data_IF_298670589874
#
_entry.id   IF_298670589874
#
_cell.length_a   1.000
_cell.length_b   1.000
_cell.length_c   1.000
_cell.angle_alpha   90.00
_cell.angle_beta   90.00
_cell.angle_gamma   90.00
#
_symmetry.space_group_name_H-M   'P 1'
#
loop_
_entity.id
_entity.type
_entity.pdbx_description
1 polymer ?
#
# COMPACT_ATOMS: atom_id res chain seq x y z
N UNK A 1 5.73 -7.08 -4.65
CA UNK A 1 5.80 -7.77 -6.16
C UNK A 1 4.10 -8.16 -6.33
N UNK A 2 3.68 -9.35 -5.32
CA UNK A 2 2.65 -9.98 -5.71
C UNK A 2 1.52 -8.84 -5.98
N UNK A 3 1.04 -7.54 -5.46
CA UNK A 3 0.17 -6.86 -5.97
C UNK A 3 0.20 -6.31 -7.71
N UNK A 4 1.19 -6.13 -8.36
CA UNK A 4 1.45 -6.20 -9.52
C UNK A 4 1.34 -6.96 -10.86
N UNK A 5 1.74 -8.02 -10.07
CA UNK A 5 1.54 -9.43 -10.52
C UNK A 5 -0.20 -9.51 -10.83
N UNK A 6 -0.98 -9.81 -9.51
CA UNK A 6 -2.54 -9.81 -9.44
C UNK A 6 -3.07 -8.82 -10.48
N UNK A 7 -2.58 -7.82 -10.10
CA UNK A 7 -3.21 -6.53 -10.91
C UNK A 7 -3.38 -6.71 -12.97
N UNK A 8 -1.94 -7.02 -12.88
CA UNK A 8 -1.69 -7.39 -14.33
C UNK A 8 -2.95 -8.86 -14.79
N UNK A 9 -2.68 -9.90 -13.79
CA UNK A 9 -3.30 -10.78 -14.24
C UNK A 9 -4.99 -10.42 -14.01
N UNK A 10 -5.01 -9.72 -13.21
CA UNK A 10 -6.76 -9.44 -13.70
C UNK A 10 -7.26 -8.50 -15.06
N UNK A 11 -5.95 -7.88 -15.53
CA UNK A 11 -5.60 -7.17 -16.75
C UNK A 11 -6.19 -8.12 -18.11
N UNK A 12 -5.13 -9.31 -18.06
CA UNK A 12 -5.18 -10.61 -18.93
C UNK A 12 -6.59 -11.54 -18.61
N UNK A 13 -7.56 -11.31 -17.55
CA UNK A 13 -8.86 -11.75 -17.37
C UNK A 13 -9.20 -11.04 -18.55
N UNK A 14 -9.70 -9.53 -18.05
CA UNK A 14 -10.46 -8.84 -18.69
C UNK A 14 -10.38 -9.16 -20.15
N UNK A 15 -9.23 -9.34 -20.78
CA UNK A 15 -8.95 -9.24 -22.62
C UNK A 15 -9.42 -10.69 -22.92
N UNK A 16 -9.04 -11.55 -21.94
CA UNK A 16 -9.55 -13.26 -22.45
C UNK A 16 -11.26 -13.15 -22.76
N UNK A 17 -11.70 -12.63 -21.54
CA UNK A 17 -13.55 -12.35 -21.70
C UNK A 17 -13.73 -11.49 -22.99
N UNK A 18 -12.99 -10.47 -23.27
CA UNK A 18 -13.26 -9.86 -24.48
C UNK A 18 -13.20 -10.89 -25.69
N UNK A 19 -12.28 -12.22 -25.53
CA UNK A 19 -11.97 -12.67 -26.52
C UNK A 19 -10.87 -12.15 -27.87
N UNK A 20 -10.41 -10.87 -26.89
CA UNK A 20 -9.07 -10.34 -27.98
C UNK A 20 -8.17 -10.48 -27.73
N UNK A 21 -7.31 -11.34 -28.99
CA UNK A 21 -5.59 -11.35 -28.76
C UNK A 21 -5.31 -9.86 -28.91
N UNK A 22 -4.06 -10.08 -28.69
CA UNK A 22 -3.31 -8.10 -28.06
C UNK A 22 -2.93 -7.17 -29.12
N UNK A 23 -3.14 -8.13 -30.36
CA UNK A 23 -3.31 -7.06 -31.87
C UNK A 23 -4.31 -6.57 -32.32
N UNK A 24 -5.31 -7.43 -31.81
CA UNK A 24 -6.71 -6.67 -32.05
C UNK A 24 -7.10 -5.58 -30.83
N UNK A 25 -6.01 -5.70 -29.97
CA UNK A 25 -6.37 -4.92 -28.93
C UNK A 25 -5.75 -3.66 -29.26
N UNK A 26 -4.29 -4.11 -29.49
CA UNK A 26 -3.48 -2.44 -30.26
C UNK A 26 -4.35 -1.64 -31.26
N UNK A 27 -5.45 -2.31 -32.01
CA UNK A 27 -6.17 -1.25 -32.86
C UNK A 27 -7.05 -0.62 -32.08
N UNK A 28 -7.14 -1.31 -30.81
CA UNK A 28 -8.64 -0.05 -30.23
C UNK A 28 -7.75 0.48 -29.30
N UNK A 29 -6.82 0.10 -28.25
CA UNK A 29 -5.85 0.78 -27.38
C UNK A 29 -4.82 1.96 -27.70
N UNK A 30 -4.75 1.99 -28.99
CA UNK A 30 -3.45 2.84 -30.00
C UNK A 30 -2.38 2.74 -29.07
N UNK A 31 -2.46 1.73 -28.53
CA UNK A 31 -0.69 1.27 -28.15
C UNK A 31 -0.13 -0.09 -28.96
N UNK A 32 0.74 0.06 -29.36
CA UNK A 32 1.42 -1.10 -30.18
C UNK A 32 1.31 -2.50 -29.08
N UNK A 33 1.04 -3.50 -30.02
CA UNK A 33 1.11 -5.36 -29.45
C UNK A 33 2.18 -5.28 -28.32
N UNK A 34 3.77 -5.30 -28.57
CA UNK A 34 4.58 -5.65 -28.12
C UNK A 34 4.28 -4.69 -26.38
N UNK A 35 4.23 -3.58 -26.47
CA UNK A 35 3.51 -2.10 -25.70
C UNK A 35 2.65 -3.41 -24.02
N UNK A 36 1.44 -3.68 -25.06
CA UNK A 36 0.71 -4.23 -24.27
C UNK A 36 0.72 -5.53 -23.74
N UNK A 37 1.62 -6.39 -23.93
CA UNK A 37 2.17 -7.63 -23.98
C UNK A 37 2.86 -7.16 -22.70
N UNK A 38 3.95 -6.39 -22.56
CA UNK A 38 4.84 -6.20 -21.57
C UNK A 38 3.97 -5.18 -20.65
N UNK A 39 2.79 -4.32 -20.93
CA UNK A 39 2.42 -3.40 -19.35
C UNK A 39 1.33 -4.43 -19.20
N UNK A 40 1.05 -6.00 -19.33
CA UNK A 40 0.38 -7.28 -18.53
C UNK A 40 1.36 -8.20 -18.12
N UNK A 41 2.71 -7.69 -18.11
CA UNK A 41 3.98 -9.05 -17.63
C UNK A 41 3.68 -8.95 -16.77
N UNK A 42 3.34 -8.06 -15.69
CA UNK A 42 2.94 -8.20 -14.07
C UNK A 42 4.68 -7.70 -13.65
N UNK A 43 5.32 -7.23 -14.43
CA UNK A 43 6.87 -6.67 -13.90
C UNK A 43 6.79 -5.28 -13.43
N UNK A 44 6.42 -4.91 -14.04
CA UNK A 44 5.72 -2.95 -14.12
C UNK A 44 4.24 -2.81 -13.75
N UNK A 45 4.32 -1.79 -13.05
CA UNK A 45 2.66 -1.47 -13.55
C UNK A 45 2.56 -0.53 -14.31
N UNK A 46 2.04 -0.51 -15.29
CA UNK A 46 1.65 0.80 -16.22
C UNK A 46 0.98 1.70 -16.08
N UNK A 47 1.32 2.80 -16.39
CA UNK A 47 0.92 4.07 -16.17
C UNK A 47 -0.77 3.44 -16.43
N UNK A 48 -1.31 4.64 -15.66
CA UNK A 48 -3.01 4.99 -15.82
C UNK A 48 -3.62 5.16 -17.13
N UNK A 49 -2.96 5.50 -17.81
CA UNK A 49 -3.48 6.33 -19.53
C UNK A 49 -3.72 4.47 -20.02
N UNK A 50 -2.67 4.03 -19.85
CA UNK A 50 -1.82 2.29 -20.85
C UNK A 50 -2.87 1.61 -20.21
N UNK A 51 -3.65 1.56 -18.64
CA UNK A 51 -4.49 1.05 -18.42
C UNK A 51 -5.97 1.03 -18.84
N UNK A 52 -6.17 2.18 -19.02
CA UNK A 52 -7.37 3.14 -18.82
C UNK A 52 -7.85 2.47 -20.97
N UNK A 53 -7.14 2.90 -21.46
CA UNK A 53 -6.69 2.72 -22.98
C UNK A 53 -6.94 0.73 -23.13
N UNK A 54 -6.25 0.03 -22.42
CA UNK A 54 -5.92 -1.13 -22.37
C UNK A 54 -7.54 -1.75 -22.01
N UNK A 55 -7.99 -1.28 -20.98
CA UNK A 55 -9.77 -1.80 -20.42
C UNK A 55 -10.53 -1.03 -21.20
N UNK A 56 -10.48 -0.20 -21.96
CA UNK A 56 -11.28 0.63 -22.94
C UNK A 56 -11.76 -0.16 -24.13
N UNK A 57 -10.67 -0.48 -24.66
CA UNK A 57 -10.11 -1.25 -26.03
C UNK A 57 -10.81 -2.70 -25.52
N UNK A 58 -10.10 -3.28 -24.63
CA UNK A 58 -11.55 -4.72 -23.89
C UNK A 58 -12.69 -4.69 -23.87
N UNK A 59 -13.65 -3.35 -24.16
CA UNK A 59 -14.78 -3.31 -24.19
C UNK A 59 -15.30 -3.37 -22.53
N UNK A 60 -14.56 -2.31 -21.71
CA UNK A 60 -14.66 -2.59 -19.69
C UNK A 60 -15.87 -1.70 -19.58
N UNK A 61 -17.12 -1.23 -19.42
CA UNK A 61 -17.94 -0.28 -19.38
C UNK A 61 -17.04 0.67 -18.62
N UNK A 62 -17.92 2.11 -18.90
CA UNK A 62 -17.26 3.45 -18.07
C UNK A 62 -17.36 3.79 -16.28
N UNK A 63 -18.75 3.10 -16.15
CA UNK A 63 -18.95 2.81 -14.61
C UNK A 63 -18.11 1.51 -14.15
N UNK A 64 -17.74 0.79 -14.81
CA UNK A 64 -16.51 -0.24 -13.80
C UNK A 64 -15.15 0.90 -13.82
N UNK A 65 -14.72 1.28 -14.34
CA UNK A 65 -13.36 2.58 -14.89
C UNK A 65 -13.03 2.98 -13.23
N UNK A 66 -13.97 3.68 -12.46
CA UNK A 66 -13.41 4.28 -11.24
C UNK A 66 -13.23 3.00 -10.23
N UNK A 67 -13.60 1.78 -10.21
CA UNK A 67 -13.52 0.54 -10.05
C UNK A 67 -11.83 -0.02 -9.80
N UNK A 68 -11.27 0.10 -11.12
CA UNK A 68 -10.25 -0.04 -11.99
C UNK A 68 -9.15 0.84 -10.95
N UNK A 69 -9.28 2.55 -11.75
CA UNK A 69 -8.78 3.42 -11.15
C UNK A 69 -8.35 3.44 -9.70
N UNK A 70 -9.21 2.63 -8.21
CA UNK A 70 -8.87 2.86 -7.70
C UNK A 70 -8.14 1.59 -7.09
N UNK A 71 -8.32 0.23 -7.92
CA UNK A 71 -7.13 -0.38 -7.43
C UNK A 71 -5.62 -0.67 -8.11
N UNK A 72 -5.55 0.74 -9.57
CA UNK A 72 -4.51 0.68 -9.75
C UNK A 72 -3.51 2.09 -9.11
N UNK A 73 -4.05 3.01 -8.65
CA UNK A 73 -3.93 3.49 -7.46
C UNK A 73 -3.41 3.25 -6.27
N UNK A 74 -4.01 1.90 -6.00
CA UNK A 74 -3.15 1.35 -4.63
C UNK A 74 -2.31 0.79 -5.41
N UNK A 75 -1.79 0.06 -6.04
CA UNK A 75 -0.74 -0.64 -6.89
C UNK A 75 0.25 0.60 -7.16
N UNK A 76 -0.02 1.97 -7.77
CA UNK A 76 0.75 2.49 -8.22
C UNK A 76 1.50 3.63 -6.69
N UNK A 77 1.02 3.35 -5.61
CA UNK A 77 1.57 3.46 -4.64
C UNK A 77 3.06 2.86 -4.76
N UNK A 78 4.19 3.99 -5.17
CA UNK A 78 6.04 3.78 -4.84
C UNK A 78 5.86 2.70 -3.60
N UNK A 79 5.66 1.43 -3.44
CA UNK A 79 6.35 0.51 -1.94
C UNK A 79 7.72 1.14 -1.50
N UNK A 80 8.56 1.62 -2.31
CA UNK A 80 10.28 1.91 -2.04
C UNK A 80 10.15 3.70 -1.26
N UNK A 81 9.45 4.17 -1.80
CA UNK A 81 9.58 5.25 -0.86
C UNK A 81 9.18 4.92 0.80
N UNK A 82 8.19 4.17 0.97
CA UNK A 82 7.49 3.76 2.30
C UNK A 82 8.40 2.72 3.34
N UNK A 83 9.29 2.00 2.59
CA UNK A 83 10.50 1.02 3.02
C UNK A 83 11.57 1.95 3.09
N UNK A 84 11.92 3.04 2.14
CA UNK A 84 12.94 3.66 2.72
C UNK A 84 12.93 4.45 4.04
N UNK A 85 11.74 5.34 3.40
CA UNK A 85 11.79 6.20 5.16
C UNK A 85 11.35 5.48 6.76
N UNK A 86 10.73 4.15 6.57
CA UNK A 86 11.09 3.36 7.70
C UNK A 86 12.11 2.51 8.05
N UNK A 87 13.18 2.67 7.28
CA UNK A 87 14.73 2.08 7.35
C UNK A 87 15.12 3.01 7.95
N UNK A 88 15.12 4.10 7.66
CA UNK A 88 15.91 5.54 8.69
C UNK A 88 14.98 6.17 9.88
N UNK A 89 13.99 5.68 9.82
CA UNK A 89 12.92 5.66 10.89
C UNK A 89 13.58 5.46 12.51
N UNK A 90 13.66 6.55 13.11
CA UNK A 90 14.31 6.10 14.94
C UNK A 90 12.99 6.89 15.72
N UNK A 91 12.20 7.38 15.18
CA UNK A 91 10.83 7.96 16.14
C UNK A 91 10.03 7.77 15.50
N UNK A 92 8.55 7.68 16.74
CA UNK A 92 7.42 7.08 16.77
C UNK A 92 6.73 8.58 15.26
N UNK A 93 7.08 9.59 15.34
CA UNK A 93 7.17 10.54 14.43
C UNK A 93 7.40 10.06 13.11
N UNK A 94 8.33 9.93 13.01
CA UNK A 94 8.69 8.99 11.56
C UNK A 94 7.94 7.56 10.63
N UNK A 95 7.44 6.80 12.11
CA UNK A 95 6.73 5.72 11.60
C UNK A 95 5.16 6.59 11.24
N UNK A 96 5.17 7.50 12.48
CA UNK A 96 3.47 8.24 11.91
C UNK A 96 3.21 8.49 10.65
N UNK A 97 4.81 9.34 10.11
CA UNK A 97 4.75 10.15 8.95
C UNK A 97 4.20 9.49 7.61
N UNK A 98 5.36 7.81 7.95
CA UNK A 98 5.09 6.49 6.78
C UNK A 98 3.86 6.22 7.37
N UNK A 99 3.53 6.01 8.13
CA UNK A 99 1.78 5.84 8.47
C UNK A 99 0.99 6.90 7.09
N UNK A 100 1.06 8.22 7.74
CA UNK A 100 0.52 9.11 6.81
C UNK A 100 0.70 9.14 5.57
N UNK A 101 1.89 8.81 4.78
CA UNK A 101 1.74 8.89 3.66
C UNK A 101 1.38 7.56 2.81
N UNK A 102 1.16 5.88 3.36
CA UNK A 102 0.57 5.14 3.20
C UNK A 102 -1.09 5.77 3.21
N UNK A 103 -1.58 6.35 4.30
CA UNK A 103 -3.11 6.64 4.33
C UNK A 103 -3.86 7.63 3.33
N UNK A 104 -2.98 7.80 2.64
CA UNK A 104 -3.11 9.22 1.47
C UNK A 104 -4.24 8.19 0.47
N UNK A 105 -5.65 8.97 -0.05
CA UNK A 105 -6.26 10.24 0.04
C UNK A 105 -7.69 9.69 0.86
N UNK A 106 -6.96 8.47 1.91
CA UNK A 106 -8.66 8.46 2.54
C UNK A 106 -8.79 9.08 4.05
N UNK A 107 -9.94 9.10 4.41
CA UNK A 107 -10.16 10.29 5.17
C UNK A 107 -10.58 9.01 6.92
N UNK A 108 -9.77 10.01 8.04
CA UNK A 108 -9.73 8.86 9.46
C UNK A 108 -11.19 8.38 9.76
N UNK A 109 -12.06 8.86 9.50
CA UNK A 109 -13.64 8.23 9.22
C UNK A 109 -13.74 7.14 8.71
N UNK A 110 -13.14 6.89 7.34
CA UNK A 110 -13.08 5.30 6.43
C UNK A 110 -12.19 4.85 7.14
N UNK A 111 -11.16 4.98 7.38
CA UNK A 111 -9.97 4.27 8.33
C UNK A 111 -10.64 3.81 9.48
N UNK A 112 -11.65 4.45 10.59
CA UNK A 112 -11.44 4.07 11.13
C UNK A 112 -13.00 2.54 11.42
N UNK A 113 -13.24 3.05 10.19
CA UNK A 113 -14.91 1.65 9.32
C UNK A 113 -14.11 0.77 8.97
N UNK A 114 -12.81 1.10 8.16
CA UNK A 114 -12.31 -0.11 7.64
C UNK A 114 -11.63 -1.08 9.18
N UNK A 115 -11.49 -0.25 9.83
CA UNK A 115 -9.85 -1.31 10.61
C UNK A 115 -10.71 -1.48 12.12
N UNK A 116 -12.24 -0.84 12.74
CA UNK A 116 -12.59 -0.34 14.03
C UNK A 116 -12.00 0.16 15.08
N UNK A 117 -10.47 0.58 14.44
CA UNK A 117 -9.66 1.41 15.48
C UNK A 117 -10.53 2.82 15.57
N UNK A 118 -10.68 3.70 16.83
CA UNK A 118 -11.38 4.78 16.78
C UNK A 118 -9.93 6.04 15.94
N UNK A 119 -10.72 6.84 15.60
CA UNK A 119 -9.83 7.88 15.16
C UNK A 119 -9.05 8.95 15.86
N UNK A 120 -9.37 8.81 17.13
CA UNK A 120 -8.34 9.20 17.66
C UNK A 120 -7.11 8.22 18.16
N UNK A 121 -7.47 7.41 18.24
CA UNK A 121 -5.90 6.20 18.68
C UNK A 121 -5.41 6.35 17.34
N UNK A 122 -5.64 6.35 15.69
CA UNK A 122 -4.89 6.54 14.48
C UNK A 122 -4.71 7.64 14.42
N UNK A 123 -5.03 8.90 14.63
CA UNK A 123 -4.85 10.16 14.93
C UNK A 123 -3.53 10.29 16.22
N UNK A 124 -3.30 9.64 17.15
CA UNK A 124 -2.51 9.63 17.72
C UNK A 124 -1.11 8.63 17.37
N UNK A 125 -1.46 7.75 16.55
CA UNK A 125 0.07 7.23 15.63
C UNK A 125 0.35 7.88 14.45
N UNK A 126 -0.74 8.39 14.04
CA UNK A 126 -0.29 9.60 12.70
C UNK A 126 1.19 10.96 13.12
N UNK A 127 0.52 11.14 14.73
CA UNK A 127 1.50 12.64 15.30
C UNK A 127 2.70 12.07 15.82
N UNK A 128 2.68 10.45 15.97
CA UNK A 128 3.60 9.74 17.13
C UNK A 128 3.62 10.17 18.24
N UNK A 129 2.82 10.35 19.02
CA UNK A 129 2.31 10.64 20.14
C UNK A 129 1.84 9.62 21.22
N UNK A 130 1.45 8.42 20.50
CA UNK A 130 1.16 7.28 20.87
C UNK A 130 1.83 5.76 20.20
N UNK A 131 2.26 5.17 20.92
CA UNK A 131 2.81 3.81 20.89
C UNK A 131 1.78 3.02 19.86
N UNK A 132 1.86 2.21 18.62
CA UNK A 132 0.78 1.47 18.06
C UNK A 132 0.79 0.12 19.15
N UNK A 133 -0.45 -0.56 18.71
CA UNK A 133 0.08 -1.65 19.18
C UNK A 133 0.24 -3.17 18.13
N UNK A 134 1.10 -3.51 17.74
CA UNK A 134 1.53 -4.61 16.64
C UNK A 134 0.46 -5.41 15.97
N UNK A 135 -0.74 -5.53 16.61
CA UNK A 135 -1.73 -6.04 15.93
C UNK A 135 -2.60 -5.02 15.22
N UNK A 136 -2.97 -4.01 16.05
CA UNK A 136 -3.73 -3.41 15.39
C UNK A 136 -3.06 -2.09 14.30
N UNK A 137 -1.72 -2.37 14.52
CA UNK A 137 -1.14 -1.50 13.31
C UNK A 137 -1.17 -2.88 11.79
N UNK A 138 -1.23 -3.57 12.20
CA UNK A 138 -0.62 -4.32 11.36
C UNK A 138 -1.97 -4.98 10.46
N UNK A 139 -3.93 -4.73 10.95
CA UNK A 139 -4.44 -4.59 10.88
C UNK A 139 -4.69 -3.25 10.05
N UNK A 140 -4.46 -2.34 10.58
CA UNK A 140 -4.48 -0.90 9.94
C UNK A 140 -3.55 -0.74 8.08
N UNK A 141 -2.51 -1.69 8.46
CA UNK A 141 -1.39 -1.10 7.57
C UNK A 141 -2.18 -2.08 6.10
N UNK A 142 -2.57 -2.94 6.61
CA UNK A 142 -3.48 -4.25 6.00
C UNK A 142 -4.66 -3.43 5.14
N UNK A 143 -5.28 -2.76 5.57
CA UNK A 143 -6.31 -2.59 5.52
C UNK A 143 -5.68 -1.16 4.59
N UNK A 144 -4.92 -0.61 4.43
CA UNK A 144 -4.50 0.39 4.13
C UNK A 144 -4.06 -0.46 2.44
N UNK A 145 -3.55 -1.38 2.34
CA UNK A 145 -3.27 -2.31 1.26
C UNK A 145 -1.86 -2.20 1.61
N UNK A 146 -1.01 -2.10 2.07
CA UNK A 146 0.14 -2.40 2.34
C UNK A 146 0.76 -3.62 2.06
N UNK A 147 2.00 -3.95 1.26
CA UNK A 147 2.55 -4.90 0.98
C UNK A 147 2.89 -5.77 2.09
N UNK A 148 3.22 -7.35 1.75
CA UNK A 148 4.21 -7.90 2.23
C UNK A 148 5.53 -7.58 3.24
N UNK A 149 6.21 -6.92 2.23
CA UNK A 149 7.41 -5.82 2.68
C UNK A 149 7.48 -4.83 3.28
N UNK A 150 5.95 -3.81 3.04
CA UNK A 150 6.13 -2.88 3.95
C UNK A 150 5.48 -3.12 5.47
N UNK A 151 4.28 -4.31 5.69
CA UNK A 151 4.24 -4.73 6.75
C UNK A 151 5.25 -4.83 7.78
N UNK A 152 6.21 -5.94 7.05
CA UNK A 152 7.11 -6.32 7.54
C UNK A 152 8.26 -5.24 7.87
N UNK A 153 8.30 -4.43 7.49
CA UNK A 153 9.25 -2.59 7.87
C UNK A 153 8.50 -2.05 8.56
N UNK A 154 7.05 -1.90 8.49
CA UNK A 154 6.73 -1.54 9.72
C UNK A 154 6.57 -2.26 11.35
N UNK A 155 6.55 -3.59 11.08
CA UNK A 155 6.46 -4.48 12.30
C UNK A 155 8.14 -4.26 12.83
N UNK A 156 8.78 -4.18 12.12
CA UNK A 156 10.62 -3.51 12.29
C UNK A 156 10.88 -2.82 13.17
N UNK A 157 10.22 -1.80 12.30
CA UNK A 157 10.77 -0.11 12.75
C UNK A 157 9.77 0.17 14.30
N UNK A 158 8.84 -0.54 14.50
CA UNK A 158 7.96 -0.85 15.78
C UNK A 158 8.58 -1.58 17.13
N UNK A 159 8.81 -2.61 16.50
CA UNK A 159 9.81 -3.47 17.25
C UNK A 159 11.16 -2.59 17.50
N UNK A 160 12.00 -1.90 16.46
CA UNK A 160 13.17 -1.10 17.03
C UNK A 160 12.84 -0.08 18.10
N UNK A 161 11.85 0.42 17.88
CA UNK A 161 11.46 2.37 18.86
C UNK A 161 10.88 1.62 20.38
N UNK A 162 9.99 0.44 20.68
CA UNK A 162 9.93 -0.17 21.56
C UNK A 162 11.03 -0.47 21.84
N UNK A 163 11.85 -1.04 21.66
CA UNK A 163 13.48 -1.59 22.56
C UNK A 163 14.13 -0.50 22.65
N UNK A 164 14.25 0.31 22.08
CA UNK A 164 14.50 1.44 22.88
C UNK A 164 14.02 2.57 23.68
N UNK A 165 12.80 2.58 23.81
CA UNK A 165 11.93 3.11 24.73
C UNK A 165 12.36 2.36 26.26
N UNK A 166 12.23 0.64 26.26
CA UNK A 166 12.58 0.02 27.32
C UNK A 166 13.70 -0.05 27.71
N UNK A 167 14.69 0.20 27.55
CA UNK A 167 15.86 0.70 27.51
C UNK A 167 15.85 2.16 28.52
N UNK A 168 14.93 3.20 27.58
CA UNK A 168 15.80 4.26 28.24
C UNK A 168 14.21 4.55 29.27
N UNK A 169 13.67 3.68 29.90
CA UNK A 169 12.70 3.29 30.72
C UNK A 169 13.60 2.17 32.01
N UNK A 170 14.41 1.97 31.62
CA UNK A 170 15.49 1.46 32.79
C UNK A 170 15.68 1.90 33.59
N UNK A 171 14.79 2.34 34.59
CA UNK A 171 15.66 2.75 36.08
C UNK A 171 16.66 2.04 36.84
N UNK A 172 17.55 2.70 37.08
CA UNK A 172 18.99 2.07 38.45
C UNK A 172 18.22 1.00 38.94
N UNK A 173 18.45 0.05 39.73
CA UNK A 173 18.25 -1.03 40.64
C UNK A 173 18.71 -0.23 41.92
N UNK A 174 17.66 0.37 42.17
CA UNK A 174 18.32 0.69 43.97
C UNK A 174 18.73 0.05 44.67
N UNK A 175 19.81 -0.08 44.90
CA UNK A 175 20.31 -1.01 45.95
C UNK A 175 19.97 -0.69 47.58
N UNK A 176 19.36 -1.36 47.70
CA UNK A 176 19.19 -1.48 49.60
C UNK A 176 20.12 -2.23 49.88
N UNK A 177 20.90 -0.87 50.45
CA UNK A 177 22.14 -1.34 51.53
C UNK A 177 21.20 -1.94 52.49
N UNK A 178 21.87 -3.26 53.56
CA UNK A 178 21.47 -3.83 54.59
C UNK A 178 23.18 -3.65 55.03
#
# INVERSE_FOLDING_TARGET
MQDVEAFAAAMQRVRRQADLTYRELADHAHYSHAHLVRATSGKHLPSWDVTSAFLSGCGVPAELMPAWRRRWEIVSRDPQDVVKLLQSAETLEDLGAALSALARPRSLRTLEQLTGVPRTTIQGWFRGTRLANRDRLDRLVRALGATSDERAAFARTLDRISSKRSLSSGRCPVVRAA
#
